data_IF_630824479517
#
_entry.id   IF_630824479517
#
_cell.length_a   1.000
_cell.length_b   1.000
_cell.length_c   1.000
_cell.angle_alpha   90.00
_cell.angle_beta   90.00
_cell.angle_gamma   90.00
#
_symmetry.space_group_name_H-M   'P 1'
#
loop_
_entity.id
_entity.type
_entity.pdbx_description
1 polymer ?
#
# COMPACT_ATOMS: atom_id res chain seq x y z
N UNK A 1 -10.25 10.05 -30.85
CA UNK A 1 -9.93 11.37 -29.96
C UNK A 1 -9.75 11.58 -28.97
N UNK A 2 -8.36 11.20 -28.24
CA UNK A 2 -7.41 10.75 -27.14
C UNK A 2 -8.01 12.42 -25.93
N UNK A 3 -8.78 11.79 -25.10
CA UNK A 3 -8.93 12.64 -24.27
C UNK A 3 -7.81 13.37 -23.13
N UNK A 4 -7.46 14.56 -23.53
CA UNK A 4 -6.18 15.03 -23.14
C UNK A 4 -6.08 14.91 -21.75
N UNK A 5 -5.32 14.37 -21.28
CA UNK A 5 -5.16 14.03 -19.54
C UNK A 5 -5.33 15.31 -18.95
N UNK A 6 -4.69 16.06 -19.32
CA UNK A 6 -4.29 17.64 -18.79
C UNK A 6 -5.65 18.11 -18.21
N UNK A 7 -6.76 18.45 -19.62
CA UNK A 7 -7.99 18.99 -19.32
C UNK A 7 -8.83 17.99 -18.38
N UNK A 8 -8.62 16.70 -18.45
CA UNK A 8 -9.12 16.05 -17.26
C UNK A 8 -8.60 15.92 -15.89
N UNK A 9 -7.37 16.14 -15.48
CA UNK A 9 -7.20 16.74 -14.32
C UNK A 9 -7.39 17.85 -13.71
N UNK A 10 -7.50 18.94 -14.73
CA UNK A 10 -7.84 20.47 -14.94
C UNK A 10 -9.54 20.31 -13.78
N UNK A 11 -10.38 19.39 -14.75
CA UNK A 11 -11.31 19.35 -14.34
C UNK A 11 -11.81 18.78 -12.64
N UNK A 12 -11.41 17.33 -12.96
CA UNK A 12 -11.07 17.08 -11.60
C UNK A 12 -10.56 17.63 -10.68
N UNK A 13 -9.98 18.93 -10.27
CA UNK A 13 -9.01 19.90 -9.36
C UNK A 13 -10.30 21.36 -9.66
N UNK A 14 -11.64 21.58 -10.21
CA UNK A 14 -12.61 22.24 -10.18
C UNK A 14 -11.96 23.53 -10.93
N UNK A 15 -10.72 23.20 -11.87
CA UNK A 15 -10.23 24.12 -12.90
C UNK A 15 -9.55 25.03 -11.88
N UNK A 16 -8.89 24.51 -10.67
CA UNK A 16 -8.03 25.54 -9.88
C UNK A 16 -6.65 24.86 -9.91
N UNK A 17 -6.01 25.35 -11.00
CA UNK A 17 -4.12 24.51 -10.95
C UNK A 17 -3.54 25.16 -9.92
N UNK A 18 -3.66 25.82 -8.29
CA UNK A 18 -3.19 25.51 -7.03
C UNK A 18 -3.75 24.37 -6.46
N UNK A 19 -4.55 23.65 -6.89
CA UNK A 19 -5.07 22.38 -6.75
C UNK A 19 -4.40 21.55 -7.60
N UNK A 20 -4.43 21.78 -8.72
CA UNK A 20 -3.74 20.76 -9.57
C UNK A 20 -2.30 20.49 -9.21
N UNK A 21 -1.35 21.82 -8.71
CA UNK A 21 -0.19 21.75 -8.32
C UNK A 21 0.29 20.79 -7.27
N UNK A 22 -0.91 21.25 -5.72
CA UNK A 22 -0.56 20.82 -4.53
C UNK A 22 -1.02 18.89 -4.68
N UNK A 23 -1.79 18.98 -5.69
CA UNK A 23 -2.04 17.35 -6.01
C UNK A 23 -0.93 16.67 -6.59
N UNK A 24 -0.52 17.28 -7.70
CA UNK A 24 0.86 17.03 -8.09
C UNK A 24 2.05 16.73 -7.51
N UNK A 25 2.07 17.69 -6.26
CA UNK A 25 2.91 18.06 -5.46
C UNK A 25 3.20 16.69 -4.30
N UNK A 26 1.36 16.49 -4.02
CA UNK A 26 1.08 15.29 -3.12
C UNK A 26 1.54 14.00 -3.64
N UNK A 27 0.92 13.90 -5.12
CA UNK A 27 1.47 12.50 -6.00
C UNK A 27 3.29 12.27 -5.84
N UNK A 28 3.31 13.37 -5.79
CA UNK A 28 5.05 13.50 -6.17
C UNK A 28 5.85 13.00 -4.18
N UNK A 29 4.92 13.52 -3.57
CA UNK A 29 5.83 13.63 -2.35
C UNK A 29 4.87 12.32 -1.31
N UNK A 30 4.60 11.92 -2.08
CA UNK A 30 3.36 11.25 -1.23
C UNK A 30 3.56 9.18 -1.31
N UNK A 31 4.72 9.25 -2.95
CA UNK A 31 5.22 7.56 -3.06
C UNK A 31 6.57 7.20 -3.66
N UNK A 32 7.38 8.47 -3.61
CA UNK A 32 8.79 9.04 -4.13
C UNK A 32 9.89 8.18 -3.54
N UNK A 33 10.90 7.29 -3.27
CA UNK A 33 12.07 7.53 -2.46
C UNK A 33 12.65 8.35 -3.16
N UNK A 34 13.47 9.64 -2.11
CA UNK A 34 14.20 10.86 -2.36
C UNK A 34 15.21 10.46 -1.91
N UNK A 35 16.17 10.93 -3.07
CA UNK A 35 17.81 10.23 -3.22
C UNK A 35 18.08 11.42 -2.32
N UNK A 36 19.01 11.34 -1.11
CA UNK A 36 19.82 12.34 -0.87
C UNK A 36 21.26 12.16 -0.99
N UNK A 37 21.80 13.58 -0.03
CA UNK A 37 23.22 13.59 -0.23
C UNK A 37 23.48 12.09 1.42
N UNK A 38 22.82 11.44 1.81
CA UNK A 38 23.17 10.91 2.63
C UNK A 38 23.25 9.04 1.76
N UNK A 39 21.28 9.31 1.62
CA UNK A 39 21.01 7.85 1.07
C UNK A 39 19.59 8.25 0.49
N UNK A 40 19.23 6.79 -0.04
CA UNK A 40 17.86 6.87 -0.45
C UNK A 40 16.78 6.36 0.68
N UNK A 41 15.43 7.49 0.75
CA UNK A 41 15.22 7.74 2.09
C UNK A 41 13.48 7.92 1.41
N UNK A 42 12.45 7.20 1.80
CA UNK A 42 11.10 7.14 1.89
C UNK A 42 10.58 7.62 3.28
N UNK A 43 9.64 8.18 3.66
CA UNK A 43 8.82 8.72 4.58
C UNK A 43 7.20 8.15 4.63
N UNK A 44 6.38 7.51 5.12
CA UNK A 44 5.13 7.42 5.50
C UNK A 44 4.26 7.35 6.33
N UNK A 45 3.73 7.96 6.81
CA UNK A 45 2.70 7.84 7.62
C UNK A 45 1.20 7.35 7.66
N UNK A 46 1.15 6.69 9.15
CA UNK A 46 -0.30 5.94 9.29
C UNK A 46 -1.10 7.29 10.39
N UNK A 47 -2.20 6.18 10.75
CA UNK A 47 -2.67 7.47 12.48
C UNK A 47 -2.36 7.88 13.44
N UNK A 48 -1.09 7.09 14.01
CA UNK A 48 -0.74 6.50 14.83
C UNK A 48 0.61 6.79 14.82
N UNK A 49 1.33 6.23 14.15
CA UNK A 49 2.46 5.70 13.33
C UNK A 49 3.20 6.23 12.17
N UNK A 50 4.69 6.09 12.36
CA UNK A 50 5.42 6.56 11.33
C UNK A 50 6.55 5.53 10.58
N UNK A 51 6.28 5.22 9.47
CA UNK A 51 7.25 4.32 8.85
C UNK A 51 8.60 5.15 7.67
N UNK A 52 9.66 4.66 7.87
CA UNK A 52 10.74 4.87 7.35
C UNK A 52 11.51 3.90 6.64
N UNK A 53 11.62 4.22 4.91
CA UNK A 53 12.50 3.38 4.49
C UNK A 53 14.05 4.12 4.31
N UNK A 54 14.77 3.13 4.75
CA UNK A 54 16.69 3.89 4.55
C UNK A 54 17.36 3.02 4.04
N UNK A 55 17.87 2.77 2.88
CA UNK A 55 18.66 1.97 1.77
C UNK A 55 18.17 0.95 2.23
N UNK A 56 16.93 0.28 1.88
CA UNK A 56 15.75 -0.72 1.79
C UNK A 56 15.59 -1.01 3.08
N UNK A 57 16.02 -0.84 4.18
CA UNK A 57 15.25 -1.00 5.26
C UNK A 57 14.59 -0.60 5.83
N UNK A 58 13.38 -1.38 6.71
CA UNK A 58 12.24 -0.05 7.04
C UNK A 58 12.44 -0.18 8.70
N UNK A 59 12.26 1.19 9.08
CA UNK A 59 11.95 1.26 10.22
C UNK A 59 10.68 1.67 10.47
N UNK A 60 9.85 1.48 12.26
CA UNK A 60 8.95 2.43 12.07
C UNK A 60 8.68 2.97 13.85
N UNK A 61 8.19 4.10 13.90
CA UNK A 61 8.12 4.55 15.31
C UNK A 61 6.31 4.97 15.39
N UNK A 62 5.99 5.59 17.11
CA UNK A 62 4.70 5.79 17.19
C UNK A 62 3.83 4.75 18.14
N UNK A 63 2.38 4.51 17.78
CA UNK A 63 2.05 3.22 18.34
C UNK A 63 1.06 3.05 17.56
N UNK A 64 0.74 1.17 18.26
CA UNK A 64 -0.20 0.77 17.73
C UNK A 64 -0.62 -0.73 18.68
N UNK A 65 -1.85 -0.93 18.44
CA UNK A 65 -2.37 -2.78 19.23
C UNK A 65 -2.38 -3.93 18.15
N UNK A 66 -2.71 -3.60 16.94
CA UNK A 66 -2.52 -4.04 16.05
C UNK A 66 -1.61 -4.54 15.03
N UNK A 67 -0.19 -4.23 15.81
CA UNK A 67 1.41 -4.96 15.11
C UNK A 67 1.40 -4.11 13.88
N UNK A 68 0.80 -2.97 13.53
CA UNK A 68 1.41 -2.44 12.30
C UNK A 68 3.08 -1.96 12.13
N UNK A 69 3.47 -1.75 13.93
CA UNK A 69 4.86 -1.41 14.02
C UNK A 69 5.98 -2.81 13.63
N UNK A 70 5.65 -3.90 13.69
CA UNK A 70 6.27 -4.85 13.18
C UNK A 70 6.94 -5.70 13.82
N UNK A 71 7.06 -5.16 15.02
CA UNK A 71 8.09 -5.49 15.97
C UNK A 71 7.69 -6.85 17.07
N UNK A 72 6.56 -7.26 16.91
CA UNK A 72 6.39 -8.45 17.81
C UNK A 72 4.94 -8.19 18.18
N UNK A 73 4.11 -8.61 19.06
CA UNK A 73 2.45 -8.99 19.84
C UNK A 73 2.91 -7.95 21.33
N UNK A 74 4.28 -8.10 21.74
CA UNK A 74 4.37 -7.44 23.19
C UNK A 74 4.95 -5.68 22.75
N UNK A 75 5.11 -5.54 21.46
CA UNK A 75 5.33 -3.95 21.02
C UNK A 75 4.14 -3.22 20.66
N UNK A 76 3.61 -2.54 21.83
CA UNK A 76 2.95 -1.71 21.36
C UNK A 76 2.49 0.21 21.35
N UNK A 77 4.07 0.14 21.64
CA UNK A 77 4.75 1.74 20.94
C UNK A 77 6.18 1.68 20.77
N UNK A 78 6.54 1.98 20.12
CA UNK A 78 8.03 2.51 19.56
C UNK A 78 8.18 4.10 19.80
N UNK A 79 9.02 4.69 20.61
CA UNK A 79 9.53 6.15 20.51
C UNK A 79 10.61 6.61 20.00
N UNK A 80 11.60 5.59 19.41
CA UNK A 80 12.20 5.70 18.54
C UNK A 80 12.35 5.05 16.98
N UNK A 81 12.75 5.61 15.90
CA UNK A 81 12.47 4.67 15.08
C UNK A 81 13.56 2.97 15.06
N UNK A 82 12.71 2.18 15.26
CA UNK A 82 13.11 0.81 15.46
C UNK A 82 12.85 -0.14 13.78
N UNK A 83 14.19 -0.92 13.84
CA UNK A 83 13.92 -1.28 12.36
C UNK A 83 13.48 -2.97 12.76
N UNK A 84 12.53 -2.89 11.47
CA UNK A 84 11.75 -3.90 11.49
C UNK A 84 12.47 -5.07 10.99
N UNK A 85 12.11 -6.17 11.49
CA UNK A 85 12.46 -7.55 10.63
C UNK A 85 11.56 -8.42 10.24
N UNK A 86 12.19 -8.21 9.02
CA UNK A 86 11.73 -9.47 8.17
C UNK A 86 12.44 -10.62 8.25
N UNK A 87 11.50 -11.76 7.92
CA UNK A 87 12.01 -13.37 7.91
C UNK A 87 13.25 -14.10 7.06
N UNK A 88 13.39 -12.74 5.93
CA UNK A 88 14.77 -13.22 5.03
C UNK A 88 15.32 -11.94 5.05
N UNK A 89 16.41 -11.94 4.08
CA UNK A 89 16.99 -10.64 3.28
C UNK A 89 15.82 -9.70 2.95
N UNK A 90 15.53 -8.93 3.22
CA UNK A 90 14.39 -8.08 2.54
C UNK A 90 15.02 -6.46 2.21
N UNK A 91 15.00 -6.46 0.30
CA UNK A 91 15.34 -5.56 0.23
C UNK A 91 13.89 -4.36 -0.13
N UNK A 92 13.09 -3.77 1.00
CA UNK A 92 12.59 -2.81 0.57
C UNK A 92 12.76 -1.91 0.03
N UNK A 93 11.32 -1.75 -1.30
CA UNK A 93 11.45 -0.68 -2.00
C UNK A 93 10.49 0.09 -2.11
N UNK A 94 9.19 -0.04 -1.54
CA UNK A 94 8.10 0.51 -1.20
C UNK A 94 7.42 0.05 -0.38
N UNK A 95 6.98 1.30 0.71
CA UNK A 95 6.05 0.96 1.73
C UNK A 95 5.02 1.79 1.74
N UNK A 96 3.66 1.10 2.13
CA UNK A 96 2.32 2.12 2.45
C UNK A 96 1.21 1.61 3.29
N UNK A 97 1.08 2.67 4.17
CA UNK A 97 0.17 2.30 5.55
C UNK A 97 -0.76 2.87 5.99
N UNK A 98 -2.06 2.85 6.70
CA UNK A 98 -3.08 3.62 6.85
C UNK A 98 -3.35 3.44 8.56
N UNK A 99 -4.60 3.37 8.56
CA UNK A 99 -4.81 3.14 10.49
C UNK A 99 -3.92 1.94 10.68
N UNK A 100 -4.81 0.42 10.29
CA UNK A 100 -4.74 -0.35 11.08
C UNK A 100 -3.50 -1.45 10.12
N UNK A 101 -3.34 -1.54 9.35
CA UNK A 101 -2.33 -2.45 8.38
C UNK A 101 -1.51 -1.98 7.46
N UNK A 102 -0.21 -1.88 7.28
CA UNK A 102 0.82 -1.81 6.32
C UNK A 102 1.21 -2.80 5.65
N UNK A 103 1.63 -2.41 4.22
CA UNK A 103 2.13 -3.08 3.10
C UNK A 103 3.60 -3.02 2.41
N UNK A 104 4.30 -4.01 2.04
CA UNK A 104 5.87 -3.35 1.52
C UNK A 104 6.39 -4.58 0.34
N UNK A 105 6.79 -3.42 -0.42
CA UNK A 105 7.02 -4.31 -1.78
C UNK A 105 8.78 -4.49 -1.68
N UNK A 106 9.22 -5.67 -1.74
CA UNK A 106 10.19 -6.47 -2.48
C UNK A 106 10.76 -5.77 -3.18
N UNK A 107 11.93 -5.60 -3.72
CA UNK A 107 12.60 -5.58 -5.07
C UNK A 107 12.78 -6.52 -5.68
N UNK A 108 12.53 -8.25 -4.75
CA UNK A 108 12.10 -9.31 -5.65
C UNK A 108 10.79 -9.25 -6.37
N UNK A 109 10.00 -7.96 -5.57
CA UNK A 109 8.52 -8.28 -5.65
C UNK A 109 7.56 -8.67 -5.14
N UNK A 110 7.82 -9.53 -3.95
CA UNK A 110 7.11 -10.17 -3.12
C UNK A 110 6.52 -9.21 -2.04
N UNK A 111 5.60 -9.66 -1.70
CA UNK A 111 4.70 -8.44 -0.63
C UNK A 111 4.34 -9.30 0.63
N UNK A 112 4.63 -8.29 1.56
CA UNK A 112 4.89 -8.51 2.85
C UNK A 112 3.67 -7.56 3.53
N UNK A 113 3.11 -8.12 4.26
CA UNK A 113 1.87 -7.03 5.02
C UNK A 113 2.05 -7.61 6.71
N UNK A 114 1.62 -6.27 7.39
CA UNK A 114 1.64 -6.56 8.79
C UNK A 114 0.56 -5.47 9.14
N UNK A 115 0.35 -5.41 10.62
CA UNK A 115 -1.03 -4.89 11.24
C UNK A 115 -2.23 -5.91 11.64
N UNK A 116 -3.61 -5.07 11.74
CA UNK A 116 -4.92 -5.79 11.72
C UNK A 116 -4.95 -6.78 10.21
N UNK A 117 -5.69 -8.05 11.51
CA UNK A 117 -6.11 -8.74 9.82
C UNK A 117 -7.26 -9.22 9.89
N UNK A 118 -8.33 -8.42 11.55
CA UNK A 118 -9.63 -8.82 11.04
C UNK A 118 -10.91 -8.57 10.19
N UNK A 119 -9.93 -7.54 9.32
CA UNK A 119 -10.96 -7.37 8.32
C UNK A 119 -10.54 -7.97 6.88
N UNK A 120 -9.69 -9.14 6.62
CA UNK A 120 -8.53 -9.28 5.62
C UNK A 120 -7.93 -8.29 5.01
N UNK A 121 -7.57 -7.40 5.34
CA UNK A 121 -6.78 -6.72 4.91
C UNK A 121 -5.38 -6.50 4.94
N UNK A 122 -4.77 -7.63 5.23
CA UNK A 122 -2.90 -8.01 5.18
C UNK A 122 -3.55 -9.36 4.09
N UNK A 123 -4.50 -9.84 3.64
CA UNK A 123 -4.49 -10.83 2.31
C UNK A 123 -4.48 -12.02 3.13
N UNK A 124 -4.33 -12.65 4.49
CA UNK A 124 -3.71 -13.87 4.86
C UNK A 124 -4.88 -14.74 5.25
N UNK A 125 -5.41 -15.61 4.75
CA UNK A 125 -7.05 -16.11 5.21
C UNK A 125 -6.49 -17.22 6.08
N UNK A 126 -5.46 -17.84 6.57
CA UNK A 126 -4.99 -18.46 7.78
C UNK A 126 -5.14 -18.27 8.77
N UNK A 127 -5.98 -17.25 8.87
CA UNK A 127 -6.27 -15.98 10.56
C UNK A 127 -6.70 -15.03 10.22
N UNK A 128 -7.84 -14.20 11.64
CA UNK A 128 -8.36 -13.20 11.36
C UNK A 128 -7.68 -12.12 12.44
N UNK A 129 -6.84 -12.89 13.22
CA UNK A 129 -6.23 -12.18 14.00
C UNK A 129 -4.50 -11.63 13.64
N UNK A 130 -4.69 -9.81 14.10
CA UNK A 130 -3.30 -9.40 13.76
C UNK A 130 -2.03 -9.82 13.85
N UNK A 131 -0.92 -9.50 12.46
CA UNK A 131 -0.02 -9.81 11.55
C UNK A 131 1.08 -8.93 12.69
N UNK A 132 1.77 -9.47 13.46
CA UNK A 132 2.76 -8.35 14.82
C UNK A 132 4.27 -8.33 13.97
N UNK A 133 4.57 -9.31 12.52
CA UNK A 133 5.71 -8.85 11.98
C UNK A 133 5.63 -9.24 10.69
N UNK A 134 6.23 -8.77 9.79
CA UNK A 134 5.75 -8.71 8.04
C UNK A 134 6.38 -9.95 8.19
N UNK A 135 4.76 -10.43 7.09
CA UNK A 135 4.36 -11.79 6.90
C UNK A 135 3.70 -11.86 5.31
N UNK A 136 4.78 -12.70 4.03
CA UNK A 136 4.60 -12.86 3.44
C UNK A 136 3.45 -12.92 2.56
N UNK A 137 2.63 -12.63 1.49
CA UNK A 137 1.35 -12.81 1.14
C UNK A 137 1.53 -14.36 0.16
N UNK A 138 1.02 -15.12 0.25
CA UNK A 138 1.39 -16.29 -0.06
C UNK A 138 0.61 -16.70 -1.42
N UNK A 139 -0.53 -15.74 -1.31
CA UNK A 139 -1.46 -15.84 -2.38
C UNK A 139 -0.87 -15.44 -3.64
N UNK A 140 -0.41 -13.92 -3.55
CA UNK A 140 1.19 -13.40 -4.41
C UNK A 140 1.96 -13.87 -4.57
N UNK A 141 2.69 -14.80 -4.21
CA UNK A 141 3.72 -15.33 -4.24
C UNK A 141 4.20 -16.41 -5.77
N UNK A 142 5.58 -15.77 -6.68
CA UNK A 142 5.56 -15.37 -7.94
C UNK A 142 4.92 -14.31 -8.89
N UNK A 143 4.02 -13.51 -8.15
CA UNK A 143 3.11 -12.49 -8.57
C UNK A 143 3.69 -10.97 -8.31
N UNK A 144 4.74 -10.80 -9.05
CA UNK A 144 5.63 -9.48 -8.74
C UNK A 144 5.09 -8.06 -9.04
N UNK A 145 5.22 -7.47 -7.70
CA UNK A 145 4.60 -6.78 -7.61
C UNK A 145 5.57 -5.59 -7.56
N UNK A 146 4.98 -4.02 -7.85
CA UNK A 146 5.97 -2.87 -8.24
C UNK A 146 5.54 -1.79 -6.81
N UNK A 147 4.28 -1.97 -6.58
CA UNK A 147 3.71 -1.13 -5.47
C UNK A 147 2.38 -1.48 -4.93
N UNK A 148 2.19 -1.34 -3.91
CA UNK A 148 1.11 -1.71 -3.05
C UNK A 148 0.21 0.06 -2.69
N UNK A 149 -0.85 0.04 -2.42
CA UNK A 149 -1.68 1.21 -1.97
C UNK A 149 -2.73 0.41 -0.33
N UNK A 150 -2.42 1.07 1.00
CA UNK A 150 -3.00 0.70 1.59
C UNK A 150 -4.44 1.74 2.29
N UNK A 151 -6.07 1.14 2.09
CA UNK A 151 -6.86 1.95 2.51
C UNK A 151 -6.96 1.77 3.98
N UNK A 152 -8.54 2.03 4.88
CA UNK A 152 -8.84 1.67 5.75
C UNK A 152 -8.56 -0.08 6.23
N UNK A 153 -9.82 -0.57 5.41
CA UNK A 153 -10.11 -1.86 5.61
C UNK A 153 -9.64 -3.20 4.40
N UNK A 154 -8.41 -2.46 3.44
CA UNK A 154 -8.60 -3.03 2.28
C UNK A 154 -7.04 -2.67 1.83
N UNK A 155 -6.40 -3.81 0.63
CA UNK A 155 -5.23 -3.45 0.15
C UNK A 155 -5.53 -3.54 -1.48
N UNK A 156 -4.61 -2.80 -2.31
CA UNK A 156 -4.72 -2.98 -3.67
C UNK A 156 -2.97 -3.18 -4.22
N UNK A 157 -2.73 -4.02 -4.51
CA UNK A 157 -1.60 -4.50 -5.01
C UNK A 157 -1.30 -4.49 -6.94
N UNK A 158 -0.61 -4.04 -6.95
CA UNK A 158 -0.15 -3.63 -8.85
C UNK A 158 1.28 -4.91 -9.03
N UNK A 159 0.93 -5.10 -10.00
CA UNK A 159 1.83 -6.11 -10.81
C UNK A 159 2.58 -5.16 -11.45
N UNK A 160 4.22 -5.74 -11.85
CA UNK A 160 5.28 -5.72 -12.45
C UNK A 160 4.21 -5.34 -14.33
N UNK A 161 3.24 -6.18 -14.18
CA UNK A 161 3.03 -6.45 -15.69
C UNK A 161 1.69 -5.55 -15.91
N UNK A 162 1.40 -4.61 -14.73
CA UNK A 162 0.19 -3.70 -14.60
C UNK A 162 -1.22 -4.43 -14.21
N UNK A 163 -1.36 -5.20 -14.04
CA UNK A 163 -2.20 -5.80 -13.16
C UNK A 163 -2.96 -5.62 -11.80
N UNK A 164 -3.86 -5.80 -11.47
CA UNK A 164 -4.27 -5.26 -10.37
C UNK A 164 -5.20 -6.24 -9.30
N UNK A 165 -4.74 -6.39 -7.87
CA UNK A 165 -5.17 -7.35 -7.48
C UNK A 165 -5.49 -6.78 -5.85
N UNK A 166 -6.75 -7.50 -5.47
CA UNK A 166 -7.09 -6.22 -3.69
C UNK A 166 -7.52 -7.44 -3.13
N UNK A 167 -7.44 -7.04 -1.93
CA UNK A 167 -8.00 -8.36 -0.72
C UNK A 167 -8.59 -6.90 0.79
N UNK A 168 -9.44 -7.65 1.06
CA UNK A 168 -10.05 -6.79 2.43
C UNK A 168 -11.49 -6.87 2.59
N UNK A 169 -12.53 -5.75 3.14
CA UNK A 169 -13.62 -5.75 3.35
C UNK A 169 -13.93 -4.74 1.65
N UNK A 170 -15.09 -5.39 1.40
CA UNK A 170 -15.78 -4.50 -0.11
C UNK A 170 -17.07 -4.00 0.37
N UNK A 171 -18.03 -3.68 1.79
CA UNK A 171 -18.93 -2.88 2.07
C UNK A 171 -19.49 -1.70 0.85
N UNK A 172 -18.51 -1.48 0.70
CA UNK A 172 -19.10 -0.38 -0.58
C UNK A 172 -18.73 -0.13 -2.01
N UNK A 173 -18.11 -1.32 -2.49
CA UNK A 173 -17.63 -2.05 -3.96
C UNK A 173 -16.36 -1.44 -3.66
N UNK A 174 -15.50 -0.76 -2.88
CA UNK A 174 -14.10 -0.25 -3.13
C UNK A 174 -13.06 -1.42 -3.59
N UNK A 175 -13.45 -2.74 -3.55
CA UNK A 175 -12.57 -3.75 -4.25
C UNK A 175 -12.69 -3.54 -5.74
N UNK A 176 -13.43 -3.17 -5.88
CA UNK A 176 -13.79 -2.79 -8.01
C UNK A 176 -13.92 -4.43 -8.42
N UNK A 177 -14.69 -5.46 -7.68
CA UNK A 177 -14.86 -6.93 -8.43
C UNK A 177 -16.59 -6.46 -9.36
N UNK A 178 -17.19 -5.76 -8.65
CA UNK A 178 -18.45 -5.72 -9.55
C UNK A 178 -19.52 -6.42 -8.77
N UNK A 179 -19.03 -6.15 -7.11
CA UNK A 179 -20.03 -7.08 -6.47
C UNK A 179 -19.41 -6.25 -5.09
N UNK A 180 -20.44 -6.36 -3.75
CA UNK A 180 -19.81 -5.70 -2.40
C UNK A 180 -19.53 -7.03 -1.24
N UNK A 181 -18.68 -8.14 -1.83
CA UNK A 181 -18.04 -9.24 -1.35
C UNK A 181 -16.74 -9.18 -0.63
N UNK A 182 -16.86 -9.28 0.35
CA UNK A 182 -15.26 -9.31 0.92
C UNK A 182 -14.05 -10.46 -0.11
N UNK A 183 -13.09 -10.20 0.63
CA UNK A 183 -12.08 -11.12 -0.21
C UNK A 183 -11.04 -11.38 0.43
N UNK A 184 -10.50 -12.55 1.54
CA UNK A 184 -9.97 -12.53 2.11
C UNK A 184 -8.17 -12.83 2.24
N UNK A 185 -8.09 -12.81 1.19
CA UNK A 185 -7.12 -13.19 -0.18
C UNK A 185 -7.09 -12.10 -1.36
N UNK A 186 -6.02 -11.61 -1.90
CA UNK A 186 -5.64 -11.21 -3.20
C UNK A 186 -6.41 -11.82 -4.03
N UNK A 187 -7.30 -11.12 -4.82
CA UNK A 187 -8.07 -11.61 -6.14
C UNK A 187 -7.83 -10.15 -7.22
N UNK A 188 -7.69 -11.20 -8.32
CA UNK A 188 -7.82 -9.80 -9.56
C UNK A 188 -8.79 -9.48 -10.08
N UNK A 189 -8.84 -7.77 -10.28
CA UNK A 189 -9.50 -7.41 -10.97
C UNK A 189 -9.80 -7.88 -12.50
N UNK A 190 -10.57 -8.92 -12.96
CA UNK A 190 -10.78 -9.21 -13.86
C UNK A 190 -10.94 -8.25 -15.20
N UNK A 191 -11.89 -7.37 -15.19
CA UNK A 191 -12.48 -6.88 -16.24
C UNK A 191 -11.03 -5.53 -16.21
N UNK A 192 -9.52 -5.61 -15.65
CA UNK A 192 -8.74 -4.75 -15.79
C UNK A 192 -7.73 -5.49 -16.43
N UNK A 193 -7.77 -7.20 -16.34
CA UNK A 193 -7.19 -7.64 -17.11
C UNK A 193 -6.86 -7.73 -18.57
N UNK A 194 -5.68 -7.63 -19.43
CA UNK A 194 -5.25 -7.42 -20.44
C UNK A 194 -5.48 -6.03 -20.97
N UNK A 195 -5.78 -5.48 -20.08
CA UNK A 195 -6.79 -3.71 -21.29
C UNK A 195 -5.58 -2.74 -21.15
N UNK A 196 -4.18 -2.98 -20.81
CA UNK A 196 -3.55 -1.98 -20.64
C UNK A 196 -2.62 -1.33 -19.35
N UNK A 197 -1.63 -1.53 -19.02
CA UNK A 197 -1.08 -1.67 -17.58
C UNK A 197 -0.78 -0.34 -17.03
N UNK A 198 -1.74 -0.77 -15.90
CA UNK A 198 -1.92 0.10 -14.86
C UNK A 198 0.04 0.76 -13.87
N UNK A 199 0.09 1.82 -14.10
CA UNK A 199 1.11 2.41 -13.88
C UNK A 199 1.42 2.91 -12.35
N UNK A 200 0.30 3.62 -11.86
CA UNK A 200 0.28 3.91 -10.30
C UNK A 200 -1.19 3.07 -9.96
N UNK A 201 -1.10 3.32 -8.59
CA UNK A 201 -2.53 3.01 -7.90
C UNK A 201 -2.35 4.06 -6.33
N UNK A 202 -3.77 4.55 -6.04
CA UNK A 202 -3.62 5.21 -4.47
C UNK A 202 -5.17 4.81 -3.98
N UNK A 203 -4.84 4.44 -2.63
CA UNK A 203 -5.78 4.26 -1.90
C UNK A 203 -6.40 5.29 -0.65
N UNK A 204 -7.73 5.85 -0.66
CA UNK A 204 -8.42 6.57 0.45
C UNK A 204 -8.91 5.57 1.61
N UNK A 205 -9.95 6.15 2.29
CA UNK A 205 -10.33 5.31 3.20
C UNK A 205 -10.65 4.22 2.97
N UNK A 206 -12.19 4.37 2.03
CA UNK A 206 -12.68 3.51 1.38
C UNK A 206 -13.23 3.90 -0.18
N UNK A 207 -12.00 4.23 -0.94
CA UNK A 207 -11.77 4.22 -2.74
C UNK A 207 -10.19 3.94 -2.84
N UNK A 208 -10.60 3.40 -4.52
CA UNK A 208 -9.27 3.54 -4.63
C UNK A 208 -8.83 4.11 -6.28
N UNK A 209 -8.20 4.40 -6.85
CA UNK A 209 -7.44 5.33 -7.96
C UNK A 209 -6.22 4.41 -8.61
N UNK A 210 -6.43 3.97 -10.00
CA UNK A 210 -5.70 3.92 -10.82
C UNK A 210 -5.34 4.96 -11.97
N UNK A 211 -4.18 4.65 -12.36
CA UNK A 211 -3.75 5.99 -13.61
C UNK A 211 -2.97 4.85 -14.96
N UNK A 212 -3.32 5.02 -15.97
CA UNK A 212 -2.39 3.85 -17.00
C UNK A 212 -1.68 5.30 -18.19
#
# INVERSE_FOLDING_TARGET
MGWNAQKGLFGRCEGNWKRVLRFLQAVEKSSGMVKTSASNMQVTTGRYHTLLIRDSSVYSCGSSLCGILGHGAETTQCVAFTRIRFPLLANVIQVSASHNHAAFVLQSGEVFTCGDNSSFCCGHNDTNRPIFRPRLVEVLKGVPCKQVAVGLNFTVFLTKQGELYTCGTNTHGQLGHGDTLDRPTPKIIEPLKGGGSVVQIAAGPSYAFSCN
#
